data_IF_030776785098
#
_entry.id   IF_030776785098
#
_cell.length_a   1.000
_cell.length_b   1.000
_cell.length_c   1.000
_cell.angle_alpha   90.00
_cell.angle_beta   90.00
_cell.angle_gamma   90.00
#
_symmetry.space_group_name_H-M   'P 1'
#
loop_
_entity.id
_entity.type
_entity.pdbx_description
1 polymer ?
#
# COMPACT_ATOMS: atom_id res chain seq x y z
N UNK A 1 23.72 8.43 8.27
CA UNK A 1 23.64 7.58 9.47
C UNK A 1 24.93 7.02 10.16
N UNK A 2 25.00 7.43 11.75
CA UNK A 2 26.03 6.83 12.34
C UNK A 2 25.83 5.56 13.38
N UNK A 3 26.49 4.42 13.19
CA UNK A 3 26.91 3.53 14.04
C UNK A 3 27.93 2.92 14.36
N UNK A 4 28.58 2.72 15.93
CA UNK A 4 29.71 3.05 16.30
C UNK A 4 30.68 3.68 15.96
N UNK A 5 30.70 4.89 15.69
CA UNK A 5 31.36 6.05 15.18
C UNK A 5 31.12 6.22 14.12
N UNK A 6 31.18 4.99 12.73
CA UNK A 6 31.13 4.53 11.59
C UNK A 6 29.95 4.85 10.67
N UNK A 7 29.81 5.53 9.74
CA UNK A 7 29.00 6.80 8.84
C UNK A 7 28.64 5.06 7.80
N UNK A 8 27.05 5.04 7.74
CA UNK A 8 26.68 4.12 7.05
C UNK A 8 25.60 4.93 6.14
N UNK A 9 26.04 5.01 4.61
CA UNK A 9 25.42 5.58 3.73
C UNK A 9 24.47 4.33 3.24
N UNK A 10 22.81 5.25 3.35
CA UNK A 10 21.60 4.90 3.04
C UNK A 10 20.72 4.94 2.16
N UNK A 11 20.64 4.35 1.51
CA UNK A 11 19.28 4.47 0.83
C UNK A 11 18.40 4.19 0.51
N UNK A 12 16.71 4.96 -0.37
CA UNK A 12 16.33 3.92 -0.42
C UNK A 12 15.49 4.26 -2.04
N UNK A 13 14.92 2.46 -1.87
CA UNK A 13 13.91 2.56 -3.30
C UNK A 13 12.72 2.48 -2.88
N UNK A 14 11.95 3.52 -4.23
CA UNK A 14 10.41 3.64 -3.88
C UNK A 14 9.61 2.76 -5.15
N UNK A 15 7.97 2.03 -4.52
CA UNK A 15 7.32 2.30 -5.81
C UNK A 15 6.09 2.81 -5.31
N UNK A 16 5.54 3.73 -6.47
CA UNK A 16 4.34 4.89 -6.80
C UNK A 16 3.52 4.32 -7.74
N UNK A 17 2.05 4.08 -6.85
CA UNK A 17 1.51 4.12 -7.50
C UNK A 17 0.13 5.14 -7.32
N UNK A 18 -0.51 5.60 -8.54
CA UNK A 18 -1.72 6.62 -8.77
C UNK A 18 -2.76 6.20 -9.09
N UNK A 19 -4.39 6.61 -9.27
CA UNK A 19 -4.82 6.41 -9.36
C UNK A 19 -6.03 7.80 -10.07
N UNK A 20 -6.30 7.46 -11.11
CA UNK A 20 -7.11 8.96 -11.27
C UNK A 20 -8.87 8.69 -11.42
N UNK A 21 -9.47 7.96 -10.29
CA UNK A 21 -10.67 7.86 -10.15
C UNK A 21 -10.87 7.51 -8.43
N UNK A 22 -12.00 7.73 -8.00
CA UNK A 22 -12.33 7.20 -7.11
C UNK A 22 -12.47 5.48 -6.44
N UNK A 23 -12.35 4.65 -7.79
CA UNK A 23 -12.77 3.15 -7.92
C UNK A 23 -11.93 2.40 -7.16
N UNK A 24 -11.09 2.95 -7.10
CA UNK A 24 -9.52 1.90 -6.92
C UNK A 24 -9.53 1.54 -5.49
N UNK A 25 -9.49 0.33 -4.62
CA UNK A 25 -9.19 0.18 -3.65
C UNK A 25 -8.01 0.29 -2.60
N UNK A 26 -7.96 0.41 -1.52
CA UNK A 26 -6.54 0.61 -0.58
C UNK A 26 -5.18 -0.28 -1.17
N UNK A 27 -6.13 -1.60 -1.06
CA UNK A 27 -5.25 -3.06 -1.22
C UNK A 27 -4.76 -2.89 -2.87
N UNK A 28 -5.71 -2.55 -4.11
CA UNK A 28 -5.32 -2.55 -4.94
C UNK A 28 -3.67 -1.53 -5.45
N UNK A 29 -4.10 -0.58 -4.72
CA UNK A 29 -3.12 0.50 -4.56
C UNK A 29 -1.98 0.18 -4.32
N UNK A 30 -1.97 -0.43 -3.46
CA UNK A 30 -0.69 -1.05 -2.20
C UNK A 30 -0.36 -1.89 -3.24
N UNK A 31 -0.62 -3.10 -3.48
CA UNK A 31 0.06 -4.06 -4.21
C UNK A 31 0.93 -3.62 -5.47
N UNK A 32 0.58 -2.24 -6.18
CA UNK A 32 0.84 -1.87 -7.30
C UNK A 32 1.82 -0.93 -6.82
N UNK A 33 2.05 -0.80 -5.48
CA UNK A 33 3.10 0.00 -5.26
C UNK A 33 4.00 -0.92 -5.01
N UNK A 34 3.69 -1.34 -3.99
CA UNK A 34 5.08 -2.99 -4.02
C UNK A 34 5.32 -3.51 -5.44
N UNK A 35 4.69 -3.64 -6.32
CA UNK A 35 5.28 -4.33 -7.34
C UNK A 35 6.23 -3.37 -7.95
N UNK A 36 5.65 -1.97 -7.90
CA UNK A 36 6.56 -0.58 -8.71
C UNK A 36 8.21 -0.69 -7.41
N UNK A 37 7.90 -0.81 -6.42
CA UNK A 37 9.04 -0.70 -5.22
C UNK A 37 10.34 -2.37 -5.50
N UNK A 38 9.34 -3.43 -5.74
CA UNK A 38 10.09 -4.53 -6.01
C UNK A 38 10.82 -4.52 -7.96
N UNK A 39 10.07 -3.86 -8.65
CA UNK A 39 11.08 -2.78 -9.84
C UNK A 39 12.52 -2.43 -9.27
N UNK A 40 11.94 -1.56 -8.68
CA UNK A 40 13.18 -0.23 -8.24
C UNK A 40 14.08 -1.38 -7.65
N UNK A 41 13.68 -1.86 -6.53
CA UNK A 41 14.47 -2.84 -6.47
C UNK A 41 15.58 -3.67 -7.05
N UNK A 42 15.03 -4.21 -7.83
CA UNK A 42 15.26 -5.22 -9.66
C UNK A 42 16.25 -4.72 -10.35
N UNK A 43 16.46 -3.20 -10.68
CA UNK A 43 16.77 -1.87 -11.08
C UNK A 43 17.77 -1.30 -10.96
N UNK A 44 19.08 -2.22 -9.68
CA UNK A 44 19.91 -1.51 -8.95
C UNK A 44 19.56 -0.63 -8.04
N UNK A 45 18.23 -0.72 -7.26
CA UNK A 45 17.97 0.33 -5.93
C UNK A 45 18.30 1.60 -6.21
N UNK A 46 18.14 2.59 -5.28
CA UNK A 46 18.33 3.77 -5.02
C UNK A 46 18.13 4.92 -6.66
N UNK A 47 16.69 4.22 -6.42
CA UNK A 47 15.49 4.27 -7.37
C UNK A 47 14.10 4.76 -7.30
N UNK A 48 13.31 5.34 -7.96
CA UNK A 48 11.66 4.94 -7.80
C UNK A 48 11.12 4.14 -9.23
N UNK A 49 10.18 3.52 -9.26
CA UNK A 49 9.53 2.83 -10.33
C UNK A 49 7.92 3.28 -9.64
N UNK A 50 7.34 3.56 -11.12
CA UNK A 50 5.52 3.92 -11.04
C UNK A 50 5.41 3.16 -12.40
N UNK A 51 4.08 2.09 -12.30
CA UNK A 51 3.91 1.31 -13.00
C UNK A 51 2.66 2.02 -13.79
N UNK A 52 2.58 1.84 -15.08
CA UNK A 52 1.58 2.59 -15.61
C UNK A 52 0.23 2.27 -15.42
N UNK A 53 -0.61 3.53 -14.89
CA UNK A 53 -1.84 3.93 -14.67
C UNK A 53 -2.83 3.18 -14.52
N UNK A 54 -3.42 2.03 -13.95
CA UNK A 54 -4.35 1.05 -14.02
C UNK A 54 -5.66 2.04 -14.24
N UNK A 55 -6.36 1.54 -15.44
CA UNK A 55 -7.90 1.95 -14.93
C UNK A 55 -8.82 0.98 -14.34
N UNK A 56 -8.85 1.03 -13.52
CA UNK A 56 -9.61 -0.20 -12.46
C UNK A 56 -10.96 -0.38 -12.71
N UNK A 57 -11.62 -1.25 -12.89
CA UNK A 57 -13.30 -1.61 -13.47
C UNK A 57 -13.52 -1.92 -12.00
N UNK A 58 -14.34 -0.90 -11.09
CA UNK A 58 -14.69 -1.71 -9.61
C UNK A 58 -15.83 -2.96 -10.15
N UNK A 59 -15.40 -3.87 -10.20
CA UNK A 59 -16.94 -4.84 -9.89
C UNK A 59 -17.64 -4.62 -8.44
N UNK A 60 -18.69 -3.79 -8.41
CA UNK A 60 -19.18 -3.59 -7.44
C UNK A 60 -19.75 -4.72 -6.30
N UNK A 61 -19.35 -4.94 -5.41
CA UNK A 61 -19.64 -5.98 -4.28
C UNK A 61 -19.07 -6.77 -3.00
N UNK A 62 -18.68 -6.07 -2.45
CA UNK A 62 -19.08 -7.16 -0.86
C UNK A 62 -18.65 -6.37 0.25
N UNK A 63 -18.93 -5.31 0.80
CA UNK A 63 -18.78 -5.16 2.43
C UNK A 63 -19.75 -6.46 2.87
N UNK A 64 -19.14 -6.80 3.83
CA UNK A 64 -20.32 -7.55 4.96
C UNK A 64 -19.37 -8.35 6.21
N UNK A 65 -19.13 -7.38 7.23
CA UNK A 65 -18.62 -7.97 8.60
C UNK A 65 -18.57 -7.64 9.84
N UNK A 66 -19.97 -6.41 9.99
CA UNK A 66 -20.19 -5.60 11.21
C UNK A 66 -19.36 -5.73 12.55
N UNK A 67 -18.57 -5.34 13.30
CA UNK A 67 -18.60 -4.85 14.88
C UNK A 67 -19.83 -4.00 15.27
N UNK A 68 -21.13 -4.25 15.38
CA UNK A 68 -21.91 -3.69 15.95
C UNK A 68 -21.85 -4.17 17.61
N UNK A 69 -21.09 -3.56 18.36
CA UNK A 69 -21.24 -3.64 19.51
C UNK A 69 -22.45 -3.68 20.51
N UNK A 70 -22.84 -4.66 21.32
CA UNK A 70 -23.95 -4.87 21.69
C UNK A 70 -23.54 -4.90 23.39
N UNK A 71 -24.38 -3.27 23.96
CA UNK A 71 -23.86 -3.24 25.64
C UNK A 71 -25.73 -2.87 25.87
N UNK A 72 -26.10 -3.46 26.56
CA UNK A 72 -26.97 -3.76 28.22
C UNK A 72 -27.74 -5.21 28.55
N UNK A 73 -27.84 -5.34 29.92
CA UNK A 73 -28.38 -6.07 30.92
C UNK A 73 -30.09 -5.48 30.50
N UNK A 74 -30.71 -6.92 31.11
CA UNK A 74 -31.64 -6.66 32.08
C UNK A 74 -32.25 -8.73 32.64
N UNK A 75 -32.15 -8.57 34.01
CA UNK A 75 -32.75 -9.63 34.60
C UNK A 75 -34.33 -10.74 34.27
N UNK A 76 -33.99 -11.74 34.44
CA UNK A 76 -34.93 -12.64 34.97
C UNK A 76 -34.87 -13.29 36.02
#
# INVERSE_FOLDING_TARGET
>A
MEHDGKAIPVTISTGVADTSGPNASFEQLFAEADRALYLAKRSGRNCFRRLPQIRLVHEAGAEEGGEKGDGKRQLA
#
